data_IF_449647023695
#
_entry.id   IF_449647023695
#
_cell.length_a   1.000
_cell.length_b   1.000
_cell.length_c   1.000
_cell.angle_alpha   90.00
_cell.angle_beta   90.00
_cell.angle_gamma   90.00
#
_symmetry.space_group_name_H-M   'P 1'
#
loop_
_entity.id
_entity.type
_entity.pdbx_description
1 polymer ?
#
# COMPACT_ATOMS: atom_id res chain seq x y z
N UNK A 1 -24.26 19.04 -57.00
CA UNK A 1 -23.16 19.61 -55.84
C UNK A 1 -24.05 18.94 -54.88
N UNK A 2 -23.34 17.51 -54.43
CA UNK A 2 -23.72 16.49 -53.05
C UNK A 2 -22.53 17.07 -52.37
N UNK A 3 -23.06 17.67 -50.80
CA UNK A 3 -22.35 17.37 -49.63
C UNK A 3 -22.91 16.28 -48.84
N UNK A 4 -21.56 15.09 -48.90
CA UNK A 4 -21.89 14.06 -48.18
C UNK A 4 -20.93 14.19 -46.55
N UNK A 5 -21.63 14.09 -45.75
CA UNK A 5 -21.50 14.00 -44.10
C UNK A 5 -20.44 13.10 -44.11
N UNK A 6 -19.51 13.70 -43.25
CA UNK A 6 -18.94 12.85 -42.31
C UNK A 6 -19.31 11.18 -41.91
N UNK A 7 -18.60 10.28 -41.97
CA UNK A 7 -18.92 8.86 -40.77
C UNK A 7 -17.35 8.85 -39.92
N UNK A 8 -17.10 9.15 -39.27
CA UNK A 8 -15.72 8.71 -38.42
C UNK A 8 -16.75 7.42 -37.79
N UNK A 9 -16.21 6.10 -38.24
CA UNK A 9 -16.06 5.08 -37.30
C UNK A 9 -15.50 3.40 -38.02
N UNK A 10 -14.61 3.24 -37.72
CA UNK A 10 -14.27 2.45 -36.54
C UNK A 10 -13.05 1.33 -36.40
N UNK A 11 -12.21 1.89 -35.74
CA UNK A 11 -10.45 1.62 -36.10
C UNK A 11 -11.05 0.65 -34.50
N UNK A 12 -11.78 -0.58 -34.60
CA UNK A 12 -12.05 -1.71 -33.14
C UNK A 12 -10.44 -1.57 -32.49
N UNK A 13 -10.09 -1.02 -31.35
CA UNK A 13 -8.85 -1.51 -30.76
C UNK A 13 -8.94 -2.72 -30.27
N UNK A 14 -8.55 -3.53 -30.89
CA UNK A 14 -8.81 -5.38 -30.24
C UNK A 14 -7.76 -5.33 -29.16
N UNK A 15 -8.02 -5.08 -27.69
CA UNK A 15 -6.89 -5.65 -26.76
C UNK A 15 -6.32 -6.93 -26.94
N UNK A 16 -4.76 -6.29 -27.62
CA UNK A 16 -3.92 -7.67 -27.76
C UNK A 16 -3.57 -8.30 -25.87
N UNK A 17 -4.05 -9.16 -26.42
CA UNK A 17 -4.29 -10.12 -24.78
C UNK A 17 -2.99 -10.68 -25.01
N UNK A 18 -1.50 -10.17 -25.00
CA UNK A 18 -0.25 -9.99 -24.57
C UNK A 18 0.02 -10.62 -22.68
N UNK A 19 0.25 -12.30 -22.96
CA UNK A 19 0.58 -12.83 -21.69
C UNK A 19 1.91 -12.13 -21.33
N UNK A 20 1.43 -11.81 -20.33
CA UNK A 20 2.75 -11.15 -19.16
C UNK A 20 4.23 -11.43 -19.74
N UNK A 21 5.20 -11.00 -20.19
CA UNK A 21 6.09 -11.54 -20.37
C UNK A 21 6.78 -11.68 -19.14
N UNK A 22 7.73 -13.05 -19.39
CA UNK A 22 8.27 -14.00 -18.37
C UNK A 22 9.12 -12.95 -17.46
N UNK A 23 9.19 -13.20 -16.45
CA UNK A 23 9.99 -12.39 -15.32
C UNK A 23 11.32 -12.36 -15.38
N UNK A 24 12.29 -11.64 -16.06
CA UNK A 24 14.08 -12.22 -15.54
C UNK A 24 14.45 -12.34 -14.65
N UNK A 25 15.21 -13.11 -14.12
CA UNK A 25 15.85 -13.33 -12.73
C UNK A 25 16.38 -12.20 -12.54
N UNK A 26 15.99 -10.78 -11.76
CA UNK A 26 16.65 -10.12 -10.49
C UNK A 26 15.73 -8.88 -11.19
N UNK A 27 14.89 -8.69 -12.24
CA UNK A 27 14.05 -7.64 -12.09
C UNK A 27 12.84 -7.35 -10.83
N UNK A 28 12.76 -5.99 -10.35
CA UNK A 28 11.76 -5.91 -9.35
C UNK A 28 10.85 -6.26 -10.04
N UNK A 29 9.88 -6.21 -8.89
CA UNK A 29 8.52 -7.32 -9.00
C UNK A 29 7.80 -5.90 -9.34
N UNK A 30 6.59 -6.24 -10.28
CA UNK A 30 5.53 -5.45 -11.08
C UNK A 30 4.48 -5.16 -9.94
N UNK A 31 3.85 -3.78 -10.13
CA UNK A 31 2.75 -3.63 -9.44
C UNK A 31 2.28 -3.69 -10.30
N UNK A 32 0.79 -3.82 -9.68
CA UNK A 32 -0.45 -4.34 -10.49
C UNK A 32 -1.85 -3.81 -10.09
N UNK A 33 -2.41 -3.23 -10.75
CA UNK A 33 -3.73 -2.49 -10.19
C UNK A 33 -4.53 -4.09 -10.08
N UNK A 34 -5.19 -4.09 -9.11
CA UNK A 34 -5.81 -5.33 -8.95
C UNK A 34 -7.13 -5.01 -9.51
N UNK A 35 -7.63 -6.19 -10.80
CA UNK A 35 -9.17 -5.71 -11.30
C UNK A 35 -10.26 -6.39 -10.14
N UNK A 36 -11.24 -5.99 -10.54
CA UNK A 36 -12.64 -5.87 -9.36
C UNK A 36 -13.05 -7.32 -9.81
N UNK A 37 -13.05 -8.42 -10.50
CA UNK A 37 -13.50 -9.33 -10.21
C UNK A 37 -12.66 -10.60 -10.09
N UNK A 38 -12.02 -10.74 -9.32
CA UNK A 38 -11.56 -11.55 -8.63
C UNK A 38 -11.18 -11.96 -7.02
N UNK A 39 -10.57 -12.50 -6.24
CA UNK A 39 -10.63 -12.41 -4.78
C UNK A 39 -10.50 -11.67 -4.07
N UNK A 40 -10.83 -10.35 -4.12
CA UNK A 40 -11.29 -9.18 -3.15
C UNK A 40 -12.19 -9.21 -1.79
N UNK A 41 -11.80 -8.99 -1.22
CA UNK A 41 -12.21 -8.76 0.49
C UNK A 41 -12.42 -7.36 0.68
N UNK A 42 -13.73 -6.95 1.47
CA UNK A 42 -13.79 -5.97 2.08
C UNK A 42 -12.81 -5.02 2.99
N UNK A 43 -12.15 -4.09 2.74
CA UNK A 43 -10.94 -4.09 3.88
C UNK A 43 -11.49 -3.51 5.62
N UNK A 44 -12.53 -3.73 5.83
CA UNK A 44 -12.92 -3.71 7.34
C UNK A 44 -12.97 -5.58 7.93
N UNK A 45 -13.14 -6.33 6.86
CA UNK A 45 -12.80 -7.96 7.08
C UNK A 45 -11.37 -8.08 7.38
N UNK A 46 -10.24 -7.65 7.22
CA UNK A 46 -9.42 -7.50 6.66
C UNK A 46 -8.38 -6.69 8.05
N UNK A 47 -8.71 -5.62 8.03
CA UNK A 47 -8.10 -4.81 8.88
C UNK A 47 -8.87 -4.99 9.91
N UNK A 48 -7.99 -4.92 11.02
CA UNK A 48 -8.38 -4.33 12.63
C UNK A 48 -8.62 -3.43 13.69
N UNK A 49 -7.89 -2.27 13.30
CA UNK A 49 -8.07 -0.80 13.36
C UNK A 49 -7.82 0.06 12.69
N UNK A 50 -7.12 1.47 12.69
CA UNK A 50 -7.09 2.37 12.35
C UNK A 50 -5.81 2.26 11.62
N UNK A 51 -4.69 1.84 12.28
CA UNK A 51 -3.33 1.69 12.07
C UNK A 51 -2.83 0.70 10.71
N UNK A 52 -3.99 -0.27 10.87
CA UNK A 52 -3.52 -1.58 9.79
C UNK A 52 -4.76 -0.22 8.42
N UNK A 53 -5.46 0.00 8.47
CA UNK A 53 -6.05 1.07 7.19
C UNK A 53 -4.95 1.93 6.83
N UNK A 54 -4.30 2.58 7.57
CA UNK A 54 -3.53 3.46 7.31
C UNK A 54 -2.14 2.91 6.29
N UNK A 55 -1.58 2.19 7.31
CA UNK A 55 -0.81 0.89 6.65
C UNK A 55 -0.87 0.65 5.02
N UNK A 56 -1.79 -0.10 5.37
CA UNK A 56 -2.77 -0.42 3.90
C UNK A 56 -2.75 0.62 2.75
N UNK A 57 -3.38 1.86 2.88
CA UNK A 57 -3.65 3.10 2.49
C UNK A 57 -1.79 4.08 1.97
N UNK A 58 -0.73 3.93 2.81
CA UNK A 58 0.37 4.29 2.66
C UNK A 58 0.75 3.38 1.52
N UNK A 59 0.95 1.86 1.40
CA UNK A 59 1.82 1.44 0.93
C UNK A 59 0.33 1.00 -0.33
N UNK A 60 -0.12 1.21 -0.51
CA UNK A 60 -1.32 1.45 -1.84
C UNK A 60 -0.53 3.07 -2.37
N UNK A 61 -0.37 4.11 -1.64
CA UNK A 61 0.50 4.96 -2.66
C UNK A 61 1.91 5.06 -3.11
N UNK A 62 2.41 4.42 -2.01
CA UNK A 62 4.08 3.91 -2.35
C UNK A 62 3.81 2.89 -3.53
N UNK A 63 3.06 2.06 -3.45
CA UNK A 63 3.53 1.06 -5.22
C UNK A 63 2.50 1.79 -5.68
N UNK A 64 1.88 2.88 -6.09
CA UNK A 64 1.17 3.45 -7.27
C UNK A 64 2.16 4.55 -7.48
N UNK A 65 3.20 5.35 -6.90
CA UNK A 65 4.29 5.97 -7.20
C UNK A 65 5.21 5.19 -7.71
N UNK A 66 5.78 3.90 -7.63
CA UNK A 66 6.44 3.08 -8.12
C UNK A 66 6.02 2.72 -9.49
N UNK A 67 4.48 2.62 -9.80
CA UNK A 67 3.99 2.41 -10.50
C UNK A 67 3.91 3.39 -11.66
N UNK A 68 3.97 4.24 -11.86
CA UNK A 68 3.30 5.27 -12.03
C UNK A 68 4.70 6.16 -12.29
N UNK A 69 5.67 6.85 -11.63
CA UNK A 69 6.76 7.18 -11.31
C UNK A 69 6.29 8.78 -11.29
N UNK A 70 4.98 8.93 -10.73
CA UNK A 70 4.50 10.35 -10.47
C UNK A 70 5.02 10.60 -8.71
N UNK A 71 5.36 11.70 -8.41
CA UNK A 71 5.77 12.43 -7.36
C UNK A 71 4.43 12.71 -6.46
N UNK A 72 3.22 12.76 -7.20
CA UNK A 72 2.15 13.03 -6.46
C UNK A 72 1.45 12.31 -5.61
N UNK A 73 1.92 10.94 -6.06
CA UNK A 73 1.84 9.50 -5.23
C UNK A 73 2.24 9.60 -3.81
N UNK A 74 3.75 10.15 -4.12
CA UNK A 74 4.26 10.44 -2.75
C UNK A 74 3.97 11.45 -2.06
N UNK A 75 3.35 12.72 -2.26
CA UNK A 75 3.00 13.25 -2.09
C UNK A 75 1.40 13.60 -1.29
N UNK A 76 0.96 12.45 -1.41
CA UNK A 76 -0.50 11.71 -1.51
C UNK A 76 -0.33 11.13 -0.02
N UNK A 77 0.46 10.51 0.03
CA UNK A 77 0.89 9.22 1.10
C UNK A 77 1.55 10.14 2.36
N UNK A 78 2.21 11.43 2.31
CA UNK A 78 2.47 12.38 3.35
C UNK A 78 1.01 13.07 3.61
N UNK A 79 0.81 13.48 2.76
CA UNK A 79 -0.42 14.12 2.79
C UNK A 79 -1.61 13.25 3.83
N UNK A 80 -1.28 12.03 3.61
CA UNK A 80 -2.48 10.96 4.17
C UNK A 80 -2.10 10.63 5.25
N UNK A 81 -0.64 10.64 5.84
CA UNK A 81 -0.29 10.49 7.03
C UNK A 81 -0.02 11.80 8.06
N UNK A 82 0.14 12.57 7.79
CA UNK A 82 0.25 14.49 8.31
C UNK A 82 -1.45 14.43 8.46
N UNK A 83 -2.04 14.27 7.93
CA UNK A 83 -3.36 14.46 8.40
C UNK A 83 -3.68 13.47 10.07
N UNK A 84 -2.89 12.89 9.60
CA UNK A 84 -3.50 11.41 10.98
C UNK A 84 -2.39 12.08 12.05
N UNK A 85 -1.26 12.09 11.71
CA UNK A 85 0.22 12.44 13.42
C UNK A 85 0.31 14.04 13.00
N UNK A 86 0.10 14.90 12.26
CA UNK A 86 0.70 15.78 12.11
C UNK A 86 1.91 15.84 11.36
N UNK A 87 2.39 16.86 11.01
CA UNK A 87 3.96 16.92 9.49
C UNK A 87 5.15 16.60 10.35
N UNK A 88 5.16 16.24 11.67
CA UNK A 88 6.45 15.66 12.42
C UNK A 88 6.49 13.97 12.70
N UNK A 89 5.06 13.99 12.99
CA UNK A 89 4.64 12.17 13.39
C UNK A 89 4.73 11.76 12.01
N UNK A 90 3.83 12.24 11.40
CA UNK A 90 3.52 11.67 9.88
C UNK A 90 4.36 10.78 8.74
N UNK A 91 5.86 11.28 8.39
CA UNK A 91 6.89 11.34 7.98
C UNK A 91 7.23 9.97 7.82
N UNK A 92 7.52 9.22 9.12
CA UNK A 92 8.04 8.15 9.50
C UNK A 92 7.18 6.88 9.42
N UNK A 93 6.01 7.21 9.07
CA UNK A 93 5.26 6.28 8.61
C UNK A 93 4.95 5.94 6.92
N UNK A 94 5.08 7.02 6.06
CA UNK A 94 5.38 6.85 4.88
C UNK A 94 7.15 6.06 4.69
N UNK A 95 7.72 6.77 5.11
CA UNK A 95 9.56 5.47 5.22
C UNK A 95 9.30 4.53 5.95
N UNK A 96 8.45 4.02 6.54
CA UNK A 96 8.60 2.44 6.83
C UNK A 96 7.74 1.83 5.77
N UNK A 97 6.31 2.68 5.39
CA UNK A 97 5.58 1.72 4.35
C UNK A 97 6.64 1.86 3.42
N UNK A 98 7.57 2.30 2.95
CA UNK A 98 7.96 2.91 1.83
C UNK A 98 9.40 1.44 1.75
N UNK A 99 10.03 1.63 2.98
CA UNK A 99 10.60 0.84 3.38
C UNK A 99 10.07 -1.27 2.78
N UNK A 100 9.00 -1.31 3.49
CA UNK A 100 8.08 -2.31 3.48
C UNK A 100 8.06 -2.36 1.95
N UNK A 101 7.88 -1.48 0.81
CA UNK A 101 7.35 -2.40 -0.52
C UNK A 101 8.82 -2.51 -1.28
N UNK A 102 10.04 -1.57 -0.56
CA UNK A 102 10.83 -1.95 -1.67
C UNK A 102 11.45 -3.54 -0.88
N UNK A 103 11.23 -3.66 0.14
CA UNK A 103 11.34 -4.79 0.65
C UNK A 103 10.87 -6.19 -0.75
N UNK A 104 9.74 -5.93 -0.67
CA UNK A 104 8.47 -6.62 -1.11
C UNK A 104 9.25 -6.59 -2.74
N UNK A 105 9.50 -5.46 -3.27
CA UNK A 105 10.30 -5.57 -4.62
C UNK A 105 11.63 -6.12 -4.82
N UNK A 106 12.63 -6.31 -3.74
CA UNK A 106 13.54 -6.96 -3.87
C UNK A 106 13.50 -8.45 -3.87
N UNK A 107 13.01 -9.04 -2.91
CA UNK A 107 12.69 -9.97 -2.09
C UNK A 107 11.42 -11.22 -2.83
N UNK A 108 10.50 -10.08 -3.57
CA UNK A 108 9.46 -11.01 -3.89
C UNK A 108 9.42 -11.66 -5.32
N UNK A 109 9.05 -12.76 -5.92
CA UNK A 109 9.33 -12.89 -7.09
C UNK A 109 7.92 -12.93 -8.00
N UNK A 110 7.04 -12.77 -7.72
CA UNK A 110 5.66 -12.94 -8.46
C UNK A 110 5.23 -11.05 -8.18
N UNK A 111 4.26 -10.97 -8.99
CA UNK A 111 3.63 -9.32 -8.73
C UNK A 111 2.91 -9.35 -7.61
N UNK A 112 2.93 -8.46 -7.45
CA UNK A 112 1.95 -7.18 -6.32
C UNK A 112 1.04 -7.03 -6.88
N UNK A 113 -0.20 -7.31 -6.73
CA UNK A 113 -1.63 -7.09 -7.13
C UNK A 113 -2.21 -5.85 -5.88
N UNK A 114 -2.65 -4.48 -6.30
CA UNK A 114 -3.15 -3.81 -5.22
C UNK A 114 -4.49 -2.64 -5.64
N UNK A 115 -5.31 -2.59 -4.91
CA UNK A 115 -5.99 -1.66 -5.44
C UNK A 115 -5.44 0.08 -5.22
N UNK A 116 -6.34 0.83 -5.80
CA UNK A 116 -6.09 2.15 -5.61
C UNK A 116 -6.35 2.97 -3.72
N UNK A 117 -5.82 3.84 -3.44
CA UNK A 117 -5.70 3.66 -2.10
C UNK A 117 -7.11 4.22 -1.45
N UNK A 118 -8.30 4.81 -2.47
CA UNK A 118 -9.22 5.55 -1.97
C UNK A 118 -10.94 3.88 -1.87
N UNK A 119 -9.69 2.92 -2.30
CA UNK A 119 -10.66 1.55 -2.71
C UNK A 119 -11.09 0.93 -1.32
N UNK A 120 -12.12 0.74 -1.06
CA UNK A 120 -12.49 -0.12 -0.14
C UNK A 120 -12.36 -1.91 0.06
N UNK A 121 -12.19 -1.67 -1.27
CA UNK A 121 -11.52 -3.55 -1.16
C UNK A 121 -10.47 -3.66 -1.13
N UNK A 122 -9.80 -5.02 -0.65
CA UNK A 122 -8.48 -5.74 -0.46
C UNK A 122 -8.31 -6.77 -1.54
N UNK A 123 -7.00 -6.65 -2.24
CA UNK A 123 -6.79 -7.70 -3.05
C UNK A 123 -5.92 -9.29 -2.02
N UNK A 124 -5.89 -10.14 -2.68
CA UNK A 124 -5.40 -11.31 -1.96
C UNK A 124 -3.81 -10.91 -1.31
N UNK A 125 -2.88 -9.86 -2.29
CA UNK A 125 -1.90 -9.52 -2.49
C UNK A 125 -2.05 -8.58 -0.99
N UNK A 126 -2.50 -7.96 -0.97
CA UNK A 126 -2.92 -6.59 -0.09
C UNK A 126 -3.38 -7.46 1.26
N UNK A 127 -4.32 -8.68 1.10
CA UNK A 127 -4.37 -9.20 2.62
C UNK A 127 -3.39 -9.78 3.25
N UNK A 128 -2.63 -10.46 2.48
CA UNK A 128 -1.56 -11.23 2.51
C UNK A 128 -0.67 -10.53 3.47
N UNK A 129 -0.25 -9.47 2.95
CA UNK A 129 0.39 -7.91 3.64
C UNK A 129 0.09 -7.60 5.05
N UNK A 130 -0.96 -7.32 4.84
CA UNK A 130 -1.59 -6.97 6.48
C UNK A 130 -1.51 -8.40 7.43
N UNK A 131 -1.87 -9.65 6.94
CA UNK A 131 -1.66 -10.92 7.81
C UNK A 131 0.11 -10.86 8.23
N UNK A 132 0.86 -10.28 7.49
CA UNK A 132 2.13 -10.31 7.95
C UNK A 132 2.53 -8.71 9.15
N UNK A 133 1.75 -7.80 9.02
CA UNK A 133 1.74 -6.60 9.43
C UNK A 133 1.22 -7.18 10.96
N UNK A 134 0.09 -7.57 11.07
CA UNK A 134 -0.62 -7.95 12.13
C UNK A 134 -0.22 -9.28 12.81
N UNK A 135 1.12 -9.86 12.04
CA UNK A 135 1.97 -10.93 12.84
C UNK A 135 3.14 -10.38 13.35
N UNK A 136 3.24 -9.38 12.61
CA UNK A 136 5.08 -8.37 13.55
C UNK A 136 4.18 -7.66 15.02
N UNK A 137 2.82 -7.05 14.62
CA UNK A 137 2.59 -6.36 16.02
C UNK A 137 2.10 -7.37 17.23
N UNK A 138 1.78 -8.13 16.40
CA UNK A 138 1.43 -9.40 17.62
C UNK A 138 2.77 -9.80 18.54
N UNK A 139 3.94 -9.92 17.37
CA UNK A 139 5.15 -10.25 18.52
C UNK A 139 5.07 -11.62 18.10
N UNK A 140 4.40 -12.50 17.59
CA UNK A 140 4.21 -14.08 17.07
C UNK A 140 5.73 -13.89 16.24
N UNK A 141 6.72 -14.64 16.43
CA UNK A 141 8.12 -14.83 15.59
C UNK A 141 7.51 -16.06 14.29
N UNK A 142 6.93 -16.84 14.41
CA UNK A 142 6.45 -18.25 14.09
C UNK A 142 5.34 -17.90 12.96
N UNK A 143 4.28 -16.88 13.42
CA UNK A 143 3.59 -16.35 12.54
C UNK A 143 3.91 -15.37 11.54
N UNK A 144 4.74 -14.53 12.22
CA UNK A 144 5.60 -13.57 11.18
C UNK A 144 6.26 -14.09 10.21
N UNK A 145 7.31 -15.38 10.25
CA UNK A 145 8.01 -16.05 9.20
C UNK A 145 6.86 -16.68 8.50
N UNK A 146 6.04 -17.55 8.78
CA UNK A 146 4.91 -18.05 7.63
C UNK A 146 4.41 -16.61 7.04
N UNK A 147 4.14 -15.91 7.41
CA UNK A 147 3.10 -14.64 6.88
C UNK A 147 4.56 -14.19 5.78
N UNK A 148 6.16 -13.83 6.48
CA UNK A 148 6.76 -13.34 5.18
C UNK A 148 7.14 -14.41 4.04
N UNK A 149 6.92 -15.47 4.60
CA UNK A 149 7.54 -16.40 3.39
C UNK A 149 6.41 -16.92 1.96
N UNK A 150 4.84 -16.48 2.72
CA UNK A 150 4.05 -16.45 1.90
C UNK A 150 3.59 -15.11 1.27
N UNK A 151 4.04 -13.81 1.80
CA UNK A 151 4.17 -12.43 1.06
C UNK A 151 5.30 -12.32 0.17
N UNK A 152 6.35 -13.43 0.91
CA UNK A 152 7.43 -13.10 0.02
C UNK A 152 7.31 -14.33 -1.71
N UNK A 153 6.77 -15.10 -1.70
CA UNK A 153 6.47 -16.31 -2.29
C UNK A 153 7.74 -17.11 -2.53
N UNK A 154 8.28 -17.28 -1.74
CA UNK A 154 9.36 -18.25 -1.02
C UNK A 154 10.57 -18.23 -0.28
N UNK A 155 11.51 -18.62 -0.03
CA UNK A 155 12.30 -18.76 0.93
C UNK A 155 13.12 -17.79 1.51
N UNK A 156 13.32 -16.98 1.15
CA UNK A 156 13.86 -15.65 1.30
C UNK A 156 13.17 -14.38 1.82
N UNK A 157 12.88 -14.03 2.98
CA UNK A 157 12.23 -13.17 3.09
C UNK A 157 12.26 -11.91 4.48
N UNK A 158 13.97 -12.18 4.55
CA UNK A 158 14.52 -11.49 5.50
C UNK A 158 14.25 -9.32 5.96
N UNK A 159 14.52 -8.90 4.25
CA UNK A 159 14.19 -7.84 4.27
C UNK A 159 12.53 -7.53 4.93
N UNK A 160 11.90 -8.22 3.73
CA UNK A 160 10.29 -7.95 4.46
C UNK A 160 9.79 -8.41 5.68
N UNK A 161 10.41 -9.16 6.05
CA UNK A 161 10.23 -9.17 8.22
C UNK A 161 10.65 -8.35 8.55
N UNK A 162 11.87 -7.70 8.35
CA UNK A 162 12.59 -6.76 8.92
C UNK A 162 11.84 -5.47 8.84
N UNK A 163 11.22 -5.38 7.67
CA UNK A 163 10.67 -3.96 7.48
C UNK A 163 9.14 -4.13 7.51
N UNK A 164 8.56 -5.09 7.62
CA UNK A 164 6.97 -5.31 8.65
C UNK A 164 7.35 -5.23 10.56
N UNK A 165 8.21 -5.52 10.77
CA UNK A 165 8.53 -5.02 12.24
C UNK A 165 8.62 -3.97 12.55
N UNK A 166 9.54 -2.78 11.66
CA UNK A 166 9.84 -1.30 11.72
C UNK A 166 8.50 -0.44 11.96
N UNK A 167 7.80 -1.11 10.80
CA UNK A 167 6.22 -0.67 11.04
C UNK A 167 5.36 -0.71 11.77
N UNK A 168 5.77 -2.32 12.33
CA UNK A 168 4.67 -2.75 13.60
C UNK A 168 4.99 -2.07 14.67
N UNK A 169 6.30 -1.78 15.30
CA UNK A 169 6.78 -1.09 16.16
C UNK A 169 5.87 0.69 16.56
N UNK A 170 6.21 1.41 14.78
CA UNK A 170 4.79 2.67 15.03
C UNK A 170 3.88 2.50 15.47
N UNK A 171 2.77 1.33 14.20
CA UNK A 171 1.47 0.80 14.76
C UNK A 171 1.04 0.96 16.10
N UNK A 172 2.13 0.09 16.68
CA UNK A 172 1.82 -0.43 18.05
C UNK A 172 1.96 0.81 18.84
N UNK A 173 3.13 1.63 18.25
CA UNK A 173 3.09 3.32 19.58
C UNK A 173 1.80 3.86 19.15
N UNK A 174 1.33 4.09 18.38
CA UNK A 174 0.11 4.77 17.84
C UNK A 174 -1.02 4.47 18.41
N UNK A 175 -1.32 2.96 18.31
CA UNK A 175 -2.60 2.08 19.13
C UNK A 175 -2.21 2.64 21.07
N UNK A 176 -1.06 2.56 21.39
CA UNK A 176 -1.03 2.70 22.99
C UNK A 176 -1.56 4.48 23.28
N UNK A 177 -0.87 5.52 22.33
CA UNK A 177 -0.86 6.31 22.44
C UNK A 177 -2.82 7.34 21.76
N UNK A 178 -3.32 6.18 21.32
CA UNK A 178 -4.92 6.42 20.97
C UNK A 178 -5.47 5.94 22.85
N UNK A 179 -5.14 4.82 22.97
CA UNK A 179 -5.74 4.28 24.39
C UNK A 179 -5.81 5.06 25.15
N UNK A 180 -4.09 6.09 25.11
CA UNK A 180 -4.01 6.71 26.49
C UNK A 180 -4.71 8.10 26.23
N UNK A 181 -5.66 7.95 25.24
CA UNK A 181 -6.55 9.59 25.15
C UNK A 181 -5.28 10.76 24.52
N UNK A 182 -4.59 10.23 24.49
CA UNK A 182 -3.29 11.42 23.71
C UNK A 182 -3.46 11.33 22.96
N UNK A 183 -4.21 10.62 21.49
CA UNK A 183 -4.15 10.74 19.82
C UNK A 183 -5.10 12.00 19.57
N UNK A 184 -5.64 12.94 20.19
CA UNK A 184 -6.77 13.77 20.13
C UNK A 184 -5.99 15.11 20.24
N UNK A 185 -4.97 15.29 20.48
CA UNK A 185 -4.60 16.58 20.65
C UNK A 185 -3.07 17.36 19.76
N UNK A 186 -2.81 16.73 18.67
CA UNK A 186 -2.10 16.92 17.99
C UNK A 186 -2.13 17.64 16.12
N UNK A 187 -3.56 17.88 16.35
CA UNK A 187 -4.37 18.53 15.24
C UNK A 187 -4.78 20.04 15.29
N UNK A 188 -4.07 20.43 16.72
CA UNK A 188 -4.53 21.65 17.07
C UNK A 188 -3.39 22.45 16.96
N UNK A 189 -2.73 23.15 16.02
CA UNK A 189 -2.03 24.25 15.51
C UNK A 189 -2.53 25.19 15.33
N UNK A 190 -3.40 26.38 16.60
CA UNK A 190 -3.84 27.55 16.19
C UNK A 190 -2.91 28.26 15.48
N UNK A 191 -3.50 28.35 14.09
CA UNK A 191 -2.95 29.47 13.32
C UNK A 191 -4.28 30.74 14.17
N UNK A 192 -3.17 31.52 15.11
CA UNK A 192 -3.61 32.93 15.55
C UNK A 192 -3.35 33.96 14.32
N UNK A 193 -4.67 34.67 14.28
CA UNK A 193 -4.32 35.55 13.15
C UNK A 193 -4.42 37.02 14.17
N UNK A 194 -3.30 38.12 13.75
CA UNK A 194 -3.60 38.95 14.59
C UNK A 194 -4.54 39.82 13.81
N UNK A 195 -4.83 41.27 15.03
CA UNK A 195 -5.67 41.88 14.73
C UNK A 195 -5.59 42.74 14.13
#
# INVERSE_FOLDING_TARGET
MSFASDRFASDRFEPESASPPAMRSGEPIRFDFARSGGDCRPCRAICQDAGEHLALALVRFVCAGYMTASADCWEAAHAHADATFGAVDGPPFVARAGALVRALRAERRAGFAFFPASCAQVSRDEAELIALVQAARAGDPDRLRRAGQKVGGGVSCGAIVTAARALAVLLNRYAALIAAGQGGGLAAGRGGAPN
#
